data_IF_727499183178
#
_entry.id   IF_727499183178
#
_cell.length_a   1.000
_cell.length_b   1.000
_cell.length_c   1.000
_cell.angle_alpha   90.00
_cell.angle_beta   90.00
_cell.angle_gamma   90.00
#
_symmetry.space_group_name_H-M   'P 1'
#
loop_
_entity.id
_entity.type
_entity.pdbx_description
1 polymer ?
#
# COMPACT_ATOMS: atom_id res chain seq x y z
N UNK A 1 2.86 -5.46 24.01
CA UNK A 1 4.28 -5.74 24.54
C UNK A 1 5.22 -4.55 23.93
N UNK A 2 6.35 -4.25 25.10
CA UNK A 2 6.92 -3.27 24.17
C UNK A 2 8.16 -4.37 23.73
N UNK A 3 8.59 -3.87 23.08
CA UNK A 3 9.65 -4.70 22.21
C UNK A 3 10.50 -4.44 20.35
N UNK A 4 11.38 -4.29 20.53
CA UNK A 4 12.54 -3.66 19.26
C UNK A 4 12.70 -5.24 18.41
N UNK A 5 12.33 -5.65 17.62
CA UNK A 5 12.82 -6.56 16.17
C UNK A 5 13.26 -5.97 15.56
N UNK A 6 14.86 -6.47 14.89
CA UNK A 6 15.52 -6.00 13.70
C UNK A 6 15.87 -7.78 12.99
N UNK A 7 15.68 -7.89 12.06
CA UNK A 7 15.98 -9.26 11.16
C UNK A 7 16.75 -8.41 10.28
N UNK A 8 17.96 -9.84 9.70
CA UNK A 8 18.71 -9.57 8.30
C UNK A 8 19.06 -10.29 7.98
N UNK A 9 18.80 -10.88 7.06
CA UNK A 9 18.82 -12.28 6.48
C UNK A 9 18.11 -13.19 5.68
N UNK A 10 18.51 -13.87 5.28
CA UNK A 10 17.31 -14.18 4.03
C UNK A 10 16.74 -15.50 4.96
N UNK A 11 15.34 -15.58 4.16
CA UNK A 11 13.86 -16.78 5.25
C UNK A 11 13.27 -17.28 4.35
N UNK A 12 12.62 -18.61 4.19
CA UNK A 12 12.04 -19.06 3.44
C UNK A 12 10.58 -19.83 4.78
N UNK A 13 9.98 -18.89 5.61
CA UNK A 13 8.80 -18.55 5.26
C UNK A 13 7.94 -18.83 6.37
N UNK A 14 6.82 -18.36 6.60
CA UNK A 14 5.29 -18.06 7.36
C UNK A 14 5.73 -17.32 9.03
N UNK A 15 5.16 -15.70 9.14
CA UNK A 15 5.58 -15.82 10.03
C UNK A 15 4.09 -14.55 10.74
N UNK A 16 3.22 -15.39 10.90
CA UNK A 16 2.33 -14.99 11.75
C UNK A 16 2.53 -14.00 13.67
N UNK A 17 1.80 -13.09 13.73
CA UNK A 17 1.59 -12.57 15.20
C UNK A 17 0.40 -11.50 15.14
N UNK A 18 -0.58 -11.68 16.22
CA UNK A 18 -1.54 -10.75 16.79
C UNK A 18 -1.56 -10.27 17.97
N UNK A 19 -1.83 -8.93 18.09
CA UNK A 19 -2.85 -8.06 19.24
C UNK A 19 -1.29 -7.29 19.86
N UNK A 20 -1.40 -5.54 20.00
CA UNK A 20 -1.02 -4.96 20.65
C UNK A 20 0.56 -4.95 20.89
N UNK A 21 0.98 -3.86 19.81
CA UNK A 21 2.50 -3.65 19.94
C UNK A 21 3.10 -1.81 19.83
N UNK A 22 3.95 -1.91 20.65
CA UNK A 22 4.55 -0.95 20.65
C UNK A 22 6.16 -0.81 21.00
N UNK A 23 6.95 -0.68 19.99
CA UNK A 23 7.17 -0.21 18.40
C UNK A 23 8.52 -0.28 17.91
N UNK A 24 8.34 -0.24 16.53
CA UNK A 24 9.61 -0.16 15.33
C UNK A 24 9.51 -1.94 15.41
N UNK A 25 9.32 -2.27 14.20
CA UNK A 25 9.34 -3.96 13.74
C UNK A 25 10.22 -3.62 12.43
N UNK A 26 11.00 -4.17 12.16
CA UNK A 26 11.93 -3.96 10.99
C UNK A 26 12.44 -5.34 10.70
N UNK A 27 12.46 -5.53 9.20
CA UNK A 27 12.59 -6.75 8.60
C UNK A 27 13.49 -6.84 7.37
N UNK A 28 15.17 -6.97 7.00
CA UNK A 28 15.83 -7.00 5.65
C UNK A 28 16.02 -8.45 5.71
N UNK A 29 15.35 -8.95 4.42
CA UNK A 29 15.32 -10.14 3.88
C UNK A 29 16.59 -9.98 2.33
N UNK A 30 16.73 -11.02 2.00
CA UNK A 30 15.50 -12.21 1.24
C UNK A 30 14.06 -12.60 1.88
N UNK A 31 12.81 -12.82 1.18
CA UNK A 31 12.17 -13.46 1.81
C UNK A 31 10.85 -14.66 1.12
N UNK A 32 10.84 -15.50 0.87
CA UNK A 32 9.78 -16.19 0.50
C UNK A 32 8.49 -16.96 1.50
N UNK A 33 7.66 -16.52 1.78
CA UNK A 33 6.39 -16.69 1.67
C UNK A 33 5.57 -16.74 3.64
N UNK A 34 4.77 -15.95 3.11
CA UNK A 34 3.99 -15.81 4.21
C UNK A 34 4.26 -15.03 5.73
N UNK A 35 3.77 -13.43 5.41
CA UNK A 35 3.66 -12.41 6.54
C UNK A 35 2.28 -12.43 6.98
N UNK A 36 2.15 -12.62 8.57
CA UNK A 36 0.54 -12.25 8.69
C UNK A 36 0.56 -11.57 10.09
N UNK A 37 0.50 -10.36 9.55
CA UNK A 37 0.58 -9.18 11.70
C UNK A 37 -0.20 -9.13 11.51
N UNK A 38 -1.31 -9.20 12.65
CA UNK A 38 -3.01 -8.57 13.06
C UNK A 38 -2.63 -7.50 14.49
N UNK A 39 -3.90 -6.82 14.30
CA UNK A 39 -3.96 -6.57 15.49
C UNK A 39 -3.44 -4.79 15.53
N UNK A 40 -3.83 -4.17 16.89
CA UNK A 40 -3.24 -2.80 17.38
C UNK A 40 -1.85 -3.16 17.55
N UNK A 41 -1.45 -1.84 16.46
CA UNK A 41 0.29 -1.50 16.69
C UNK A 41 0.28 0.03 16.70
N UNK A 42 1.16 0.72 17.75
CA UNK A 42 1.67 1.72 17.40
C UNK A 42 2.91 2.21 17.28
N UNK A 43 3.55 2.85 16.10
CA UNK A 43 4.69 3.12 15.84
C UNK A 43 5.57 2.83 13.97
N UNK A 44 6.56 2.31 13.95
CA UNK A 44 6.88 2.47 13.04
C UNK A 44 6.89 0.85 12.21
N UNK A 45 6.91 0.24 11.13
CA UNK A 45 7.59 -0.95 10.79
C UNK A 45 7.89 -0.93 9.63
N UNK A 46 8.83 -1.56 9.42
CA UNK A 46 10.17 -1.61 7.80
C UNK A 46 10.27 -2.74 7.51
N UNK A 47 10.21 -3.20 6.24
CA UNK A 47 10.62 -3.84 5.49
C UNK A 47 11.50 -3.76 4.47
N UNK A 48 12.34 -4.05 4.14
CA UNK A 48 13.72 -4.20 3.50
C UNK A 48 14.07 -5.47 2.55
N UNK A 49 14.70 -5.24 1.18
CA UNK A 49 14.80 -5.95 0.42
C UNK A 49 14.32 -7.01 -0.74
N UNK A 50 14.65 -8.22 -1.02
CA UNK A 50 13.89 -9.07 -2.07
C UNK A 50 12.97 -10.21 -1.33
N UNK A 51 11.39 -9.98 -2.06
CA UNK A 51 10.65 -10.90 -1.51
C UNK A 51 9.19 -11.69 -2.14
N UNK A 52 9.14 -12.83 -1.83
CA UNK A 52 8.16 -13.28 -2.89
C UNK A 52 7.36 -14.04 -2.03
N UNK A 53 6.45 -14.46 -2.77
CA UNK A 53 4.70 -14.41 -1.90
C UNK A 53 4.12 -13.69 -1.13
N UNK A 54 3.22 -14.23 -0.41
CA UNK A 54 1.89 -12.88 0.25
C UNK A 54 2.27 -12.21 1.74
N UNK A 55 1.93 -11.33 2.00
CA UNK A 55 2.24 -10.83 3.31
C UNK A 55 0.39 -10.10 3.26
N UNK A 56 0.32 -9.82 4.54
CA UNK A 56 -0.80 -9.39 5.47
C UNK A 56 -0.45 -8.68 6.33
N UNK A 57 -1.21 -7.86 6.65
CA UNK A 57 -1.39 -6.63 7.76
C UNK A 57 -2.83 -6.58 7.99
N UNK A 58 -3.25 -6.88 9.61
CA UNK A 58 -4.74 -7.16 9.40
C UNK A 58 -5.28 -6.30 11.00
N UNK A 59 -5.25 -5.13 10.75
CA UNK A 59 -5.61 -4.68 12.41
C UNK A 59 -5.76 -3.02 12.09
N UNK A 60 -5.53 -2.26 13.46
CA UNK A 60 -4.91 -1.11 13.80
C UNK A 60 -4.02 -0.43 13.55
N UNK A 61 -3.59 0.04 12.97
CA UNK A 61 -1.93 0.78 13.19
C UNK A 61 -2.22 2.23 13.10
N UNK A 62 -1.38 2.85 14.00
CA UNK A 62 -0.98 4.44 14.33
C UNK A 62 0.54 4.42 14.45
N UNK A 63 0.82 4.96 13.30
CA UNK A 63 2.04 5.36 12.78
C UNK A 63 2.61 5.27 11.19
N UNK A 64 3.64 4.62 11.13
CA UNK A 64 4.26 4.37 10.10
C UNK A 64 4.47 2.86 9.33
N UNK A 65 4.09 3.05 8.18
CA UNK A 65 4.50 1.38 7.27
C UNK A 65 5.63 1.62 6.01
N UNK A 66 6.43 1.01 6.01
CA UNK A 66 7.82 1.52 5.39
C UNK A 66 8.18 0.04 4.57
N UNK A 67 7.90 0.06 3.29
CA UNK A 67 8.29 -1.09 2.79
C UNK A 67 9.53 -0.81 1.02
N UNK A 68 10.58 -1.62 1.42
CA UNK A 68 11.74 -0.85 0.33
C UNK A 68 12.41 -2.03 -0.24
N UNK A 69 12.08 -1.77 -1.45
CA UNK A 69 13.09 -3.06 -2.20
C UNK A 69 12.07 -3.69 -3.57
N UNK A 70 12.30 -5.26 -3.58
CA UNK A 70 11.56 -5.74 -4.91
C UNK A 70 10.66 -6.75 -4.24
N UNK A 71 9.80 -6.20 -4.93
CA UNK A 71 8.48 -7.81 -4.08
C UNK A 71 8.24 -8.44 -5.51
N UNK A 72 7.83 -9.99 -5.23
CA UNK A 72 7.11 -10.52 -6.31
C UNK A 72 6.25 -11.35 -5.94
N UNK A 73 4.40 -10.89 -5.39
CA UNK A 73 3.49 -11.93 -4.97
C UNK A 73 2.53 -10.62 -4.45
N UNK A 74 1.70 -11.06 -3.29
CA UNK A 74 0.76 -10.08 -3.07
C UNK A 74 1.09 -9.74 -1.69
N UNK A 75 0.40 -8.34 -1.77
CA UNK A 75 0.75 -7.44 -0.34
C UNK A 75 -0.71 -6.93 0.32
N UNK A 76 -1.51 -7.52 1.03
CA UNK A 76 -2.56 -7.25 1.80
C UNK A 76 -2.69 -6.91 3.17
N UNK A 77 -3.36 -4.95 3.37
CA UNK A 77 -3.13 -4.30 3.94
C UNK A 77 -4.96 -4.12 4.48
N UNK A 78 -5.06 -4.55 5.32
CA UNK A 78 -6.62 -4.68 6.04
C UNK A 78 -6.91 -3.90 7.24
N UNK A 79 -7.80 -3.23 7.43
CA UNK A 79 -8.38 -2.67 8.52
C UNK A 79 -8.04 -1.05 8.50
N UNK A 80 -7.94 -0.47 9.62
CA UNK A 80 -7.47 0.67 10.34
C UNK A 80 -6.06 1.21 10.28
N UNK A 81 -5.87 2.56 10.03
CA UNK A 81 -4.40 2.78 9.28
C UNK A 81 -4.23 4.88 9.61
N UNK A 82 -3.90 4.97 10.65
CA UNK A 82 -3.45 6.38 11.31
C UNK A 82 -2.30 6.58 10.86
N UNK A 83 -1.39 7.54 9.72
CA UNK A 83 -0.69 7.78 9.99
C UNK A 83 0.03 7.55 8.39
N UNK A 84 1.07 6.97 7.83
CA UNK A 84 1.93 7.19 6.67
C UNK A 84 2.26 5.32 6.37
N UNK A 85 2.01 5.22 4.90
CA UNK A 85 2.06 4.07 4.29
C UNK A 85 3.33 4.43 3.20
N UNK A 86 4.59 3.90 3.36
CA UNK A 86 5.45 4.30 2.27
C UNK A 86 5.67 2.97 1.17
N UNK A 87 5.47 2.99 0.38
CA UNK A 87 6.02 1.33 -0.46
C UNK A 87 7.21 1.98 -1.80
N UNK A 88 8.34 1.89 -1.56
CA UNK A 88 9.45 2.14 -2.69
C UNK A 88 10.45 1.17 -3.31
N UNK A 89 9.90 0.50 -4.29
CA UNK A 89 10.94 0.02 -5.41
C UNK A 89 10.21 -0.74 -6.40
N UNK A 90 10.41 -2.25 -6.74
CA UNK A 90 9.69 -2.65 -7.69
C UNK A 90 8.81 -3.62 -7.51
N UNK A 91 7.27 -4.06 -7.85
CA UNK A 91 6.51 -4.29 -7.20
C UNK A 91 6.08 -5.06 -8.55
N UNK A 92 5.98 -6.75 -8.49
CA UNK A 92 5.10 -7.77 -9.55
C UNK A 92 4.58 -8.50 -8.81
N UNK A 93 2.93 -8.33 -8.98
CA UNK A 93 1.86 -8.75 -8.19
C UNK A 93 1.08 -8.09 -8.15
N UNK A 94 0.50 -8.34 -7.18
CA UNK A 94 -0.93 -7.79 -6.44
C UNK A 94 -0.68 -6.85 -5.06
N UNK A 95 -0.86 -5.53 -5.01
CA UNK A 95 -1.31 -5.03 -4.15
C UNK A 95 -3.05 -4.77 -3.36
N UNK A 96 -3.17 -4.59 -2.39
CA UNK A 96 -4.45 -4.67 -1.86
C UNK A 96 -4.64 -3.68 -0.22
N UNK A 97 -4.70 -2.78 -0.52
CA UNK A 97 -5.05 -1.96 0.65
C UNK A 97 -7.04 -1.84 0.75
N UNK A 98 -7.31 -2.19 1.76
CA UNK A 98 -9.04 -2.44 2.31
C UNK A 98 -9.21 -1.72 3.65
N UNK A 99 -9.70 -1.07 3.78
CA UNK A 99 -10.21 -0.31 4.96
C UNK A 99 -10.51 1.08 5.40
N UNK A 100 -10.29 1.74 6.31
CA UNK A 100 -9.83 2.85 6.38
C UNK A 100 -8.44 3.44 6.68
N UNK A 101 -8.39 4.75 6.02
CA UNK A 101 -6.89 5.07 6.01
C UNK A 101 -7.26 6.55 6.11
N UNK A 102 -6.50 7.19 7.32
CA UNK A 102 -6.27 8.34 7.70
C UNK A 102 -5.22 9.03 7.76
N UNK A 103 -4.74 9.84 6.67
CA UNK A 103 -3.20 10.08 6.63
C UNK A 103 -2.82 10.08 4.94
N UNK A 104 -1.35 9.05 4.70
CA UNK A 104 -0.84 9.68 3.68
C UNK A 104 -0.37 8.17 3.08
N UNK A 105 -0.93 8.03 1.74
CA UNK A 105 -0.34 6.76 1.30
C UNK A 105 0.45 7.22 -0.31
N UNK A 106 1.58 6.26 0.14
CA UNK A 106 2.62 7.21 -1.03
C UNK A 106 3.40 5.50 -1.93
N UNK A 107 3.27 5.77 -2.71
CA UNK A 107 3.74 4.49 -3.66
C UNK A 107 5.14 5.02 -4.63
N UNK A 108 6.00 4.65 -4.89
CA UNK A 108 6.84 5.28 -5.75
C UNK A 108 7.90 3.61 -6.18
N UNK A 109 8.30 3.95 -7.22
CA UNK A 109 9.13 3.46 -8.53
C UNK A 109 8.39 2.39 -9.72
N UNK A 110 7.95 1.11 -9.70
CA UNK A 110 7.94 0.42 -10.72
C UNK A 110 7.19 -0.84 -10.38
N UNK A 111 5.71 -0.66 -10.99
CA UNK A 111 4.69 -1.75 -10.60
C UNK A 111 4.64 -2.48 -11.97
N UNK A 112 4.42 -3.96 -12.15
CA UNK A 112 3.85 -4.70 -12.79
C UNK A 112 2.87 -5.72 -12.32
N UNK A 113 1.68 -5.17 -12.42
CA UNK A 113 0.43 -6.03 -12.06
C UNK A 113 -0.53 -5.27 -11.91
N UNK A 114 -1.59 -5.46 -10.43
CA UNK A 114 -2.78 -4.80 -9.97
C UNK A 114 -3.00 -4.12 -8.59
N UNK A 115 -3.37 -3.16 -8.60
CA UNK A 115 -3.14 -1.84 -7.11
C UNK A 115 -4.77 -2.10 -6.89
N UNK A 116 -4.84 -2.45 -6.11
CA UNK A 116 -6.47 -2.17 -5.78
C UNK A 116 -6.38 -1.30 -4.00
N UNK A 117 -6.81 -0.35 -4.10
CA UNK A 117 -6.97 0.38 -3.19
C UNK A 117 -8.62 0.81 -2.49
N UNK A 118 -9.23 -0.08 -1.58
CA UNK A 118 -10.96 -0.37 -1.40
C UNK A 118 -11.12 0.40 0.20
N UNK A 119 -12.29 1.31 -0.09
CA UNK A 119 -12.89 1.46 1.44
C UNK A 119 -12.87 3.33 1.39
N UNK A 120 -11.93 3.80 2.30
CA UNK A 120 -12.39 4.72 3.28
C UNK A 120 -11.23 5.65 3.30
N UNK A 121 -10.75 6.59 2.34
CA UNK A 121 -9.68 7.16 2.58
C UNK A 121 -9.31 8.96 3.21
N UNK A 122 -9.14 9.62 3.87
CA UNK A 122 -9.08 10.51 4.14
C UNK A 122 -7.59 11.13 4.52
N UNK A 123 -7.34 11.99 3.79
CA UNK A 123 -5.60 12.66 3.51
C UNK A 123 -5.00 12.65 1.85
N UNK A 124 -3.90 11.98 2.02
CA UNK A 124 -2.99 12.04 0.56
C UNK A 124 -2.55 10.73 -0.11
N UNK A 125 -3.22 10.80 -1.24
CA UNK A 125 -3.01 9.66 -1.87
C UNK A 125 -1.90 9.46 -3.18
N UNK A 126 -0.59 9.28 -3.26
CA UNK A 126 0.50 9.61 -4.25
C UNK A 126 1.11 8.49 -4.98
N UNK A 127 0.75 8.15 -5.60
CA UNK A 127 1.26 7.23 -6.82
C UNK A 127 2.26 8.14 -7.56
N UNK A 128 3.99 7.60 -7.55
CA UNK A 128 4.63 7.78 -8.67
C UNK A 128 5.56 7.43 -8.81
N UNK A 129 5.02 6.01 -10.02
CA UNK A 129 5.41 5.19 -10.52
C UNK A 129 5.63 5.50 -12.32
N UNK A 130 6.04 4.21 -12.44
CA UNK A 130 6.28 3.59 -13.96
C UNK A 130 4.92 2.45 -13.38
N UNK A 131 3.63 2.24 -14.01
CA UNK A 131 2.97 1.17 -13.99
C UNK A 131 2.17 0.45 -15.00
N UNK A 132 2.78 -0.86 -15.23
CA UNK A 132 2.12 -1.52 -16.18
C UNK A 132 1.06 -2.94 -15.51
N UNK A 133 0.13 -2.58 -16.32
CA UNK A 133 -1.73 -2.97 -15.51
C UNK A 133 -2.66 -2.25 -15.30
N UNK A 134 -3.16 -2.60 -13.80
CA UNK A 134 -4.79 -2.21 -13.18
C UNK A 134 -4.38 -1.77 -11.83
N UNK A 135 -4.89 -0.25 -11.98
CA UNK A 135 -5.11 0.41 -10.45
C UNK A 135 -6.64 0.50 -10.54
N UNK A 136 -7.29 -0.10 -9.95
CA UNK A 136 -8.43 0.09 -8.54
C UNK A 136 -8.95 1.06 -7.84
N UNK A 137 -9.54 1.78 -7.84
CA UNK A 137 -9.98 2.37 -6.61
C UNK A 137 -10.48 3.01 -6.29
N UNK A 138 -11.62 1.85 -5.20
CA UNK A 138 -12.88 1.74 -5.24
C UNK A 138 -13.59 2.07 -3.34
N UNK A 139 -14.21 3.13 -3.04
CA UNK A 139 -14.43 4.02 -2.08
C UNK A 139 -14.74 5.18 -1.96
N UNK A 140 -14.87 5.58 -0.87
CA UNK A 140 -14.72 6.75 -0.54
C UNK A 140 -13.26 7.86 -0.29
N UNK A 141 -13.37 8.70 -0.90
CA UNK A 141 -11.93 9.60 -0.97
C UNK A 141 -12.08 10.54 -0.43
N UNK A 142 -11.48 11.49 0.26
CA UNK A 142 -11.67 12.86 0.55
C UNK A 142 -10.17 13.58 1.20
N UNK A 143 -9.48 14.36 0.35
CA UNK A 143 -8.57 15.04 0.37
C UNK A 143 -8.13 14.72 -1.24
N UNK A 144 -7.13 14.47 -1.25
CA UNK A 144 -5.80 15.01 -2.56
C UNK A 144 -5.59 13.25 -3.09
N UNK A 145 -5.41 13.28 -4.85
CA UNK A 145 -5.24 11.87 -5.21
C UNK A 145 -4.09 12.32 -6.68
N UNK A 146 -3.01 12.24 -6.13
CA UNK A 146 -1.50 12.51 -7.00
C UNK A 146 -1.32 11.29 -7.89
N UNK A 147 -1.39 10.73 -9.07
CA UNK A 147 -1.01 9.75 -10.05
C UNK A 147 -0.08 10.34 -10.92
N UNK A 148 1.32 10.36 -10.58
CA UNK A 148 2.67 10.91 -11.54
C UNK A 148 3.52 10.00 -12.22
N UNK A 149 3.47 9.74 -13.48
CA UNK A 149 4.58 8.83 -13.97
C UNK A 149 3.39 8.60 -15.61
N UNK A 150 4.54 7.57 -15.61
CA UNK A 150 3.83 6.79 -16.93
C UNK A 150 2.93 5.11 -16.68
N UNK A 151 1.63 5.54 -17.41
CA UNK A 151 1.16 4.29 -16.93
C UNK A 151 0.73 4.04 -17.93
N UNK A 152 0.59 2.23 -18.00
CA UNK A 152 0.31 1.33 -19.09
C UNK A 152 -0.63 0.67 -19.20
N UNK A 153 -2.15 0.15 -19.42
CA UNK A 153 -3.14 -0.23 -18.66
C UNK A 153 -4.39 0.35 -18.31
N UNK A 154 -4.74 0.01 -17.26
CA UNK A 154 -6.33 0.11 -16.83
C UNK A 154 -6.62 0.95 -15.57
N UNK A 155 -7.04 2.08 -15.79
CA UNK A 155 -7.40 2.78 -14.20
C UNK A 155 -8.27 2.89 -13.83
N UNK A 156 -9.54 2.21 -12.97
CA UNK A 156 -10.63 2.19 -12.22
C UNK A 156 -11.11 2.86 -11.22
N UNK A 157 -11.92 4.14 -11.47
CA UNK A 157 -12.04 4.91 -9.91
C UNK A 157 -13.57 4.32 -9.70
N UNK A 158 -14.06 3.67 -8.48
CA UNK A 158 -15.30 3.50 -8.52
C UNK A 158 -15.41 4.34 -7.00
N UNK A 159 -16.39 5.20 -6.86
CA UNK A 159 -17.13 5.70 -5.87
C UNK A 159 -17.42 7.45 -5.79
N UNK A 160 -17.23 7.68 -4.30
CA UNK A 160 -17.15 9.50 -4.32
C UNK A 160 -15.99 9.72 -3.70
N UNK A 161 -15.43 10.67 -5.09
CA UNK A 161 -14.33 11.48 -4.58
C UNK A 161 -14.44 13.04 -4.31
N UNK A 162 -13.91 13.32 -2.99
CA UNK A 162 -14.40 14.96 -2.65
C UNK A 162 -13.03 15.46 -2.39
N UNK A 163 -12.52 16.30 -3.24
CA UNK A 163 -11.27 17.11 -3.16
C UNK A 163 -10.78 16.72 -4.64
N UNK A 164 -9.35 17.07 -5.06
CA UNK A 164 -8.54 17.23 -6.12
C UNK A 164 -7.93 16.11 -6.60
N UNK A 165 -8.23 15.39 -8.01
CA UNK A 165 -7.80 14.65 -8.37
C UNK A 165 -6.25 15.75 -9.61
N UNK A 166 -4.94 15.15 -9.20
CA UNK A 166 -4.12 15.22 -10.08
C UNK A 166 -3.32 14.51 -10.84
N UNK A 167 -3.11 14.31 -12.31
CA UNK A 167 -2.74 13.11 -13.01
C UNK A 167 -1.63 14.15 -13.58
N UNK A 168 -0.17 13.68 -14.14
CA UNK A 168 1.33 14.21 -13.80
C UNK A 168 1.55 13.22 -14.66
N UNK A 169 1.28 12.73 -15.86
CA UNK A 169 2.34 12.34 -17.02
C UNK A 169 1.55 11.39 -17.84
N UNK A 170 2.12 10.34 -18.91
CA UNK A 170 1.36 9.67 -20.15
C UNK A 170 0.65 8.64 -19.23
N UNK A 171 -0.57 8.32 -20.07
CA UNK A 171 -1.39 7.12 -19.80
C UNK A 171 -1.73 6.67 -21.26
N UNK A 172 -1.28 5.83 -21.51
CA UNK A 172 -1.45 4.69 -22.43
C UNK A 172 -2.48 3.39 -21.75
N UNK A 173 -3.39 4.00 -22.36
CA UNK A 173 -4.90 2.65 -21.73
C UNK A 173 -6.06 3.30 -21.20
N UNK A 174 -6.77 2.84 -20.75
CA UNK A 174 -8.17 2.96 -20.81
C UNK A 174 -8.16 3.95 -18.91
N UNK A 175 -9.24 4.64 -18.88
CA UNK A 175 -9.61 5.30 -17.84
C UNK A 175 -10.97 5.36 -17.47
N UNK A 176 -11.87 4.16 -16.51
CA UNK A 176 -13.10 4.64 -16.27
C UNK A 176 -13.06 4.95 -14.98
N UNK A 177 -14.21 5.88 -15.32
CA UNK A 177 -14.31 6.76 -13.43
C UNK A 177 -15.87 6.04 -13.57
N UNK A 178 -16.07 5.67 -12.11
CA UNK A 178 -17.92 5.37 -12.17
C UNK A 178 -18.34 5.77 -10.73
N UNK A 179 -18.50 6.89 -10.57
CA UNK A 179 -18.55 8.05 -9.03
C UNK A 179 -18.91 9.15 -9.12
N UNK A 180 -19.38 9.45 -8.06
CA UNK A 180 -19.40 11.00 -8.03
C UNK A 180 -18.31 12.12 -7.87
N UNK A 181 -17.42 12.61 -8.50
CA UNK A 181 -16.23 13.36 -8.15
C UNK A 181 -16.70 14.86 -7.92
N UNK A 182 -16.11 15.12 -6.72
CA UNK A 182 -16.49 16.52 -6.05
C UNK A 182 -15.44 17.38 -5.83
N UNK A 183 -14.84 17.85 -6.92
CA UNK A 183 -13.62 18.84 -6.65
C UNK A 183 -13.63 19.94 -6.84
N UNK A 184 -12.59 21.48 -6.30
CA UNK A 184 -13.07 22.53 -6.77
C UNK A 184 -11.98 22.35 -7.82
#
# INVERSE_FOLDING_TARGET
MYGYKGLCGAMYGYIGLCGAMCGYVGLCGAMYGYVGLCGAIYGYVGLCGAMYGYIGLCGAVYGYVGLCGAVYGYLGLCGAMYGYVGLCGAMYGYLGLCGAVYGYVRLRGAMNGYVGLCGAVYGYVGLCDAVYGYVGLCGAMYGYVGLCGAMYGYVGLCGAVYGYVGLCGAVYGYVGLCGAMYGY
#
